data_IF_464176266516
#
_entry.id   IF_464176266516
#
_cell.length_a   1.000
_cell.length_b   1.000
_cell.length_c   1.000
_cell.angle_alpha   90.00
_cell.angle_beta   90.00
_cell.angle_gamma   90.00
#
_symmetry.space_group_name_H-M   'P 1'
#
loop_
_entity.id
_entity.type
_entity.pdbx_description
1 polymer ?
#
# COMPACT_ATOMS: atom_id res chain seq x y z
N UNK A 1 32.78 39.95 -22.65
CA UNK A 1 33.46 39.62 -21.50
C UNK A 1 32.55 37.94 -21.29
N UNK A 2 32.81 36.76 -22.15
CA UNK A 2 34.79 36.11 -21.70
C UNK A 2 34.09 35.86 -20.13
N UNK A 3 34.36 34.61 -19.69
CA UNK A 3 34.81 33.07 -19.97
C UNK A 3 34.67 32.01 -19.00
N UNK A 4 34.29 30.97 -18.87
CA UNK A 4 35.11 30.15 -19.02
C UNK A 4 34.66 28.72 -18.64
N UNK A 5 34.18 27.85 -19.22
CA UNK A 5 35.64 26.64 -20.17
C UNK A 5 35.71 25.32 -19.19
N UNK A 6 35.62 24.33 -19.20
CA UNK A 6 35.64 22.68 -18.76
C UNK A 6 34.95 22.34 -18.57
N UNK A 7 34.17 20.96 -19.58
CA UNK A 7 35.48 19.64 -20.12
C UNK A 7 35.63 19.01 -19.64
N UNK A 8 35.47 17.63 -19.27
CA UNK A 8 36.08 16.26 -18.93
C UNK A 8 35.06 15.31 -18.97
N UNK A 9 34.79 14.55 -19.94
CA UNK A 9 35.13 13.74 -20.51
C UNK A 9 35.19 11.78 -19.84
N UNK A 10 34.31 11.08 -19.95
CA UNK A 10 34.20 9.74 -20.70
C UNK A 10 34.88 8.80 -20.20
N UNK A 11 34.51 7.45 -20.20
CA UNK A 11 35.17 6.02 -20.16
C UNK A 11 34.19 5.28 -19.75
N UNK A 12 33.24 4.30 -20.09
CA UNK A 12 33.48 3.50 -21.15
C UNK A 12 35.11 2.25 -21.04
N UNK A 13 34.51 1.49 -20.36
CA UNK A 13 35.03 -0.16 -20.70
C UNK A 13 33.55 -1.25 -19.73
N UNK A 14 32.88 -2.14 -20.29
CA UNK A 14 33.30 -3.02 -21.04
C UNK A 14 33.97 -4.16 -20.15
N UNK A 15 33.42 -5.19 -20.54
CA UNK A 15 33.87 -6.47 -20.30
C UNK A 15 35.09 -7.17 -19.32
N UNK A 16 34.87 -8.50 -18.50
CA UNK A 16 35.62 -9.69 -19.40
C UNK A 16 35.31 -10.66 -18.11
N UNK A 17 34.20 -11.87 -18.45
CA UNK A 17 34.65 -12.98 -17.84
C UNK A 17 36.05 -13.59 -17.91
N UNK A 18 36.54 -15.00 -17.03
CA UNK A 18 37.84 -15.32 -17.01
C UNK A 18 37.64 -16.22 -15.95
N UNK A 19 37.67 -17.75 -15.98
CA UNK A 19 37.79 -18.87 -15.07
C UNK A 19 39.62 -19.19 -15.50
N UNK A 20 39.69 -19.54 -14.06
CA UNK A 20 40.92 -20.37 -13.70
C UNK A 20 40.91 -21.32 -12.59
N UNK A 21 40.25 -22.60 -12.49
CA UNK A 21 41.39 -23.93 -12.62
C UNK A 21 42.21 -24.08 -11.14
N UNK A 22 42.22 -24.90 -10.11
CA UNK A 22 42.41 -25.71 -10.15
C UNK A 22 43.68 -26.00 -9.13
N UNK A 23 43.38 -26.96 -7.78
CA UNK A 23 44.79 -28.03 -7.24
C UNK A 23 44.52 -27.69 -5.42
N UNK A 24 44.36 -29.05 -5.53
CA UNK A 24 44.09 -29.80 -4.32
C UNK A 24 45.08 -29.29 -3.08
N UNK A 25 44.77 -29.21 -2.24
CA UNK A 25 45.30 -30.29 -0.77
C UNK A 25 44.18 -31.10 0.19
N UNK A 26 44.49 -31.90 0.18
CA UNK A 26 43.89 -33.24 1.52
C UNK A 26 44.23 -32.81 3.02
N UNK A 27 43.55 -33.12 3.81
CA UNK A 27 42.32 -34.24 4.28
C UNK A 27 42.98 -34.02 5.82
N UNK A 28 41.74 -34.91 6.09
CA UNK A 28 42.16 -35.34 7.87
C UNK A 28 40.63 -34.60 8.63
N UNK A 29 39.71 -35.64 8.41
CA UNK A 29 38.25 -35.66 9.57
C UNK A 29 39.08 -36.37 10.74
N UNK A 30 38.41 -35.94 11.30
CA UNK A 30 38.04 -36.46 13.06
C UNK A 30 37.13 -36.01 13.68
N UNK A 31 36.04 -36.70 13.79
CA UNK A 31 34.79 -36.92 14.68
C UNK A 31 35.34 -37.68 15.95
N UNK A 32 34.99 -37.76 17.48
CA UNK A 32 35.28 -38.41 18.52
C UNK A 32 34.98 -37.56 19.48
N UNK A 33 33.58 -37.49 20.30
CA UNK A 33 33.31 -38.20 21.20
C UNK A 33 33.49 -38.11 22.61
N UNK A 34 32.52 -37.84 23.40
CA UNK A 34 32.55 -37.60 24.45
C UNK A 34 32.91 -39.35 25.28
N UNK A 35 34.09 -39.34 26.40
CA UNK A 35 33.88 -40.02 27.30
C UNK A 35 34.58 -39.62 28.60
N UNK A 36 33.15 -40.04 29.26
CA UNK A 36 34.09 -39.78 31.07
C UNK A 36 34.79 -40.28 31.66
N UNK A 37 35.54 -40.28 31.91
CA UNK A 37 36.51 -40.85 33.02
C UNK A 37 36.90 -40.34 34.33
N UNK A 38 36.74 -40.93 35.41
CA UNK A 38 36.58 -40.69 36.77
C UNK A 38 37.94 -40.89 37.39
N UNK A 39 38.84 -40.32 37.56
CA UNK A 39 39.70 -40.65 38.45
C UNK A 39 39.81 -40.29 39.99
N UNK A 40 39.63 -41.62 40.57
CA UNK A 40 39.74 -41.47 42.54
C UNK A 40 41.20 -41.33 42.14
N UNK A 41 41.24 -40.21 43.56
CA UNK A 41 42.45 -40.69 44.64
C UNK A 41 42.01 -40.99 45.91
N UNK A 42 42.38 -42.19 46.58
CA UNK A 42 42.53 -42.52 47.90
C UNK A 42 43.44 -41.96 48.78
N UNK A 43 43.83 -41.22 49.81
CA UNK A 43 44.31 -40.89 50.90
C UNK A 43 44.08 -41.64 52.17
N UNK A 44 44.09 -42.41 52.83
CA UNK A 44 44.23 -42.84 54.55
C UNK A 44 45.57 -42.11 55.21
N UNK A 45 45.00 -41.85 56.44
CA UNK A 45 45.75 -42.03 57.25
C UNK A 45 45.59 -40.46 57.98
N UNK A 46 45.20 -40.23 59.64
CA UNK A 46 44.92 -41.05 60.64
C UNK A 46 44.44 -40.09 61.66
N UNK A 47 43.25 -40.56 62.59
CA UNK A 47 42.87 -40.29 63.85
C UNK A 47 43.32 -38.79 64.72
N UNK A 48 42.47 -38.65 65.42
CA UNK A 48 42.00 -37.89 66.69
C UNK A 48 42.09 -36.66 66.52
N UNK A 49 40.54 -35.96 66.76
CA UNK A 49 40.34 -34.90 68.27
C UNK A 49 38.77 -34.44 67.89
N UNK A 50 38.00 -34.52 68.61
CA UNK A 50 37.02 -34.10 68.98
C UNK A 50 36.43 -32.27 68.49
N UNK A 51 35.43 -31.73 69.35
CA UNK A 51 34.24 -30.45 69.11
C UNK A 51 34.15 -30.05 67.75
N UNK A 52 32.59 -30.04 67.62
CA UNK A 52 31.75 -28.99 67.74
C UNK A 52 31.75 -28.67 66.01
N UNK A 53 30.03 -28.46 65.85
CA UNK A 53 29.41 -27.61 65.04
C UNK A 53 29.29 -27.77 63.58
N UNK A 54 28.03 -28.59 63.43
CA UNK A 54 27.38 -28.85 62.39
C UNK A 54 26.77 -27.70 61.77
N UNK A 55 27.27 -26.39 60.64
CA UNK A 55 26.11 -25.45 60.21
C UNK A 55 26.84 -25.40 58.85
N UNK A 56 25.60 -26.49 57.73
CA UNK A 56 25.72 -26.03 56.16
C UNK A 56 25.07 -25.10 56.18
N UNK A 57 25.73 -23.91 55.51
CA UNK A 57 25.01 -23.22 55.01
C UNK A 57 24.05 -23.25 53.74
N UNK A 58 22.78 -23.36 53.44
CA UNK A 58 22.22 -23.54 52.38
C UNK A 58 22.23 -22.11 51.61
N UNK A 59 23.23 -22.03 51.04
CA UNK A 59 23.22 -20.84 50.09
C UNK A 59 22.20 -21.38 48.74
N UNK A 60 21.10 -20.33 49.25
CA UNK A 60 19.80 -20.59 48.59
C UNK A 60 20.41 -19.64 46.93
N UNK A 61 21.02 -19.64 46.05
CA UNK A 61 20.95 -19.44 44.83
C UNK A 61 19.65 -18.94 44.07
N UNK A 62 18.52 -17.96 44.63
CA UNK A 62 18.24 -17.61 44.06
C UNK A 62 18.40 -16.64 42.48
N UNK A 63 18.08 -17.69 41.90
CA UNK A 63 18.26 -17.07 40.07
C UNK A 63 17.55 -15.81 40.32
N UNK A 64 17.87 -14.75 40.28
CA UNK A 64 16.84 -13.83 40.57
C UNK A 64 16.52 -13.62 38.70
N UNK A 65 15.41 -13.86 38.07
CA UNK A 65 14.81 -13.71 36.72
C UNK A 65 15.41 -12.78 36.20
N UNK A 66 16.33 -12.07 36.07
CA UNK A 66 16.27 -10.44 35.06
C UNK A 66 14.92 -10.38 33.59
N UNK A 67 13.81 -10.37 34.46
CA UNK A 67 13.04 -9.58 33.49
C UNK A 67 13.06 -8.40 32.52
N UNK A 68 13.98 -9.27 31.26
CA UNK A 68 14.09 -7.88 30.55
C UNK A 68 13.07 -7.72 30.18
N UNK A 69 12.60 -6.02 30.58
CA UNK A 69 11.41 -5.43 30.31
C UNK A 69 11.87 -4.89 28.88
N UNK A 70 11.29 -4.85 27.95
CA UNK A 70 11.96 -4.07 26.80
C UNK A 70 12.30 -2.39 27.00
N UNK A 71 13.08 -2.32 26.69
CA UNK A 71 13.49 -0.38 26.70
C UNK A 71 12.14 0.49 26.50
N UNK A 72 11.92 1.85 26.60
CA UNK A 72 10.28 2.44 26.23
C UNK A 72 10.58 2.63 24.52
N UNK A 73 12.02 2.74 24.49
CA UNK A 73 12.08 2.82 22.93
C UNK A 73 12.41 1.77 22.01
N UNK A 74 12.78 0.53 22.51
CA UNK A 74 12.41 -0.56 21.59
C UNK A 74 10.93 -0.66 21.08
N UNK A 75 10.15 -0.30 21.93
CA UNK A 75 8.74 -0.51 21.95
C UNK A 75 7.82 0.56 20.90
N UNK A 76 8.52 1.76 21.10
CA UNK A 76 7.96 3.13 19.89
C UNK A 76 8.81 2.78 18.95
N UNK A 77 9.70 2.15 18.52
CA UNK A 77 10.40 2.07 17.32
C UNK A 77 10.06 0.89 16.57
N UNK A 78 9.32 -0.52 17.39
CA UNK A 78 8.58 -1.41 16.72
C UNK A 78 7.03 -0.70 16.29
N UNK A 79 6.42 -0.32 17.34
CA UNK A 79 5.41 0.76 16.74
C UNK A 79 5.36 1.44 15.61
N UNK A 80 6.04 2.07 15.78
CA UNK A 80 6.49 3.12 14.42
C UNK A 80 6.28 2.34 13.47
N UNK A 81 7.06 1.37 13.48
CA UNK A 81 7.30 0.53 11.98
C UNK A 81 5.88 -0.43 11.27
N UNK A 82 4.97 -0.74 12.60
CA UNK A 82 4.05 -1.76 11.98
C UNK A 82 2.69 -0.40 11.82
N UNK A 83 2.89 0.72 12.77
CA UNK A 83 1.45 1.66 12.30
C UNK A 83 1.88 2.31 10.90
N UNK A 84 2.92 2.47 10.33
CA UNK A 84 3.64 2.86 9.18
C UNK A 84 2.89 2.27 8.00
N UNK A 85 3.62 0.93 8.12
CA UNK A 85 2.90 0.07 7.34
C UNK A 85 1.60 -0.15 7.28
N UNK A 86 1.17 0.10 8.06
CA UNK A 86 -0.65 -0.06 8.34
C UNK A 86 -1.48 0.48 7.77
N UNK A 87 -0.61 2.30 8.33
CA UNK A 87 -1.46 3.39 7.18
C UNK A 87 -0.87 3.05 6.15
N UNK A 88 0.25 2.99 5.41
CA UNK A 88 0.08 2.94 4.05
C UNK A 88 -0.59 1.92 3.12
N UNK A 89 -0.60 1.22 3.86
CA UNK A 89 -1.53 0.35 3.13
C UNK A 89 -2.65 0.44 3.23
N UNK A 90 -3.09 0.88 4.08
CA UNK A 90 -4.97 1.71 4.19
C UNK A 90 -4.32 2.88 2.92
N UNK A 91 -4.07 3.62 3.00
CA UNK A 91 -3.77 4.91 2.04
C UNK A 91 -4.05 4.35 0.64
N UNK A 92 -2.91 3.25 0.13
CA UNK A 92 -3.33 2.46 -0.91
C UNK A 92 -4.53 1.90 -1.44
N UNK A 93 -5.42 1.20 -0.37
CA UNK A 93 -6.42 0.62 -0.09
C UNK A 93 -7.02 2.15 -0.67
N UNK A 94 -7.23 2.80 -0.07
CA UNK A 94 -8.46 4.16 -0.56
C UNK A 94 -8.22 4.90 -1.71
N UNK A 95 -6.56 4.51 -2.41
CA UNK A 95 -6.35 5.10 -3.63
C UNK A 95 -7.37 3.97 -4.67
N UNK A 96 -7.44 2.83 -4.46
CA UNK A 96 -7.57 1.86 -5.19
C UNK A 96 -9.00 1.66 -5.23
N UNK A 97 -9.82 2.15 -3.96
CA UNK A 97 -11.13 2.34 -4.26
C UNK A 97 -11.94 3.64 -4.74
N UNK A 98 -10.71 4.56 -4.81
CA UNK A 98 -10.89 6.08 -5.17
C UNK A 98 -11.27 5.03 -6.88
N UNK A 99 -10.03 4.74 -7.76
CA UNK A 99 -10.11 4.31 -8.90
C UNK A 99 -11.44 3.26 -9.50
N UNK A 100 -11.55 2.35 -8.34
CA UNK A 100 -12.68 1.92 -8.77
C UNK A 100 -13.67 2.47 -9.08
N UNK A 101 -14.20 3.18 -8.34
CA UNK A 101 -15.78 4.23 -8.39
C UNK A 101 -15.67 5.20 -9.29
N UNK A 102 -14.21 5.89 -10.08
CA UNK A 102 -13.84 6.06 -11.02
C UNK A 102 -14.16 5.29 -12.42
N UNK A 103 -13.99 4.47 -12.11
CA UNK A 103 -14.66 3.23 -13.01
C UNK A 103 -16.14 2.68 -13.03
N UNK A 104 -17.15 3.36 -12.67
CA UNK A 104 -18.06 3.57 -12.53
C UNK A 104 -18.92 4.31 -13.09
N UNK A 105 -19.00 4.18 -14.22
CA UNK A 105 -19.76 5.50 -15.45
C UNK A 105 -21.44 5.68 -14.69
N UNK A 106 -21.31 7.19 -14.29
CA UNK A 106 -23.08 7.47 -13.59
C UNK A 106 -23.62 8.15 -14.39
N UNK A 107 -23.52 7.76 -15.74
CA UNK A 107 -24.05 9.07 -16.93
C UNK A 107 -24.22 10.21 -16.47
N UNK A 108 -23.01 11.05 -15.76
CA UNK A 108 -22.65 12.45 -15.79
C UNK A 108 -21.53 12.81 -16.52
N UNK A 109 -21.53 13.80 -17.09
CA UNK A 109 -20.85 14.24 -17.86
C UNK A 109 -19.44 14.46 -16.62
N UNK A 110 -18.43 13.65 -17.05
CA UNK A 110 -17.15 14.32 -16.22
C UNK A 110 -16.10 14.43 -17.43
N UNK A 111 -14.96 15.34 -17.38
CA UNK A 111 -13.98 15.50 -18.68
C UNK A 111 -12.96 14.12 -18.39
N UNK A 112 -12.49 13.36 -17.37
CA UNK A 112 -11.82 11.91 -17.42
C UNK A 112 -12.37 10.89 -18.05
N UNK A 113 -13.56 11.00 -18.69
CA UNK A 113 -14.35 10.21 -19.79
C UNK A 113 -13.44 9.90 -21.01
N UNK A 114 -12.88 11.04 -21.25
CA UNK A 114 -12.17 11.28 -22.67
C UNK A 114 -10.18 11.21 -22.37
N UNK A 115 -10.38 11.03 -21.28
CA UNK A 115 -8.60 10.80 -20.97
C UNK A 115 -7.86 9.50 -21.80
N UNK A 116 -8.50 8.93 -22.36
CA UNK A 116 -7.94 7.29 -22.67
C UNK A 116 -8.25 7.71 -24.59
N UNK A 117 -8.89 8.86 -24.91
CA UNK A 117 -8.90 9.61 -26.31
C UNK A 117 -7.70 9.63 -26.97
N UNK A 118 -7.15 9.39 -28.12
CA UNK A 118 -5.86 9.52 -28.65
C UNK A 118 -6.43 10.53 -29.81
N UNK A 119 -6.20 11.08 -30.24
CA UNK A 119 -5.79 11.88 -31.58
C UNK A 119 -4.86 12.24 -32.22
N UNK A 120 -5.01 11.78 -33.27
CA UNK A 120 -3.78 11.92 -34.64
C UNK A 120 -3.74 13.46 -34.85
N UNK A 121 -2.49 13.89 -34.66
CA UNK A 121 -2.01 14.82 -34.50
C UNK A 121 -0.74 15.04 -35.19
N UNK A 122 -0.84 16.03 -36.50
CA UNK A 122 0.26 15.77 -37.47
C UNK A 122 1.00 14.81 -37.45
N UNK A 123 0.03 13.24 -37.61
CA UNK A 123 0.94 11.99 -37.77
C UNK A 123 1.33 11.21 -36.91
N UNK A 124 1.24 11.92 -35.62
CA UNK A 124 1.43 11.80 -33.97
C UNK A 124 0.12 11.05 -32.89
N UNK A 125 -0.06 10.33 -32.25
CA UNK A 125 -1.58 9.76 -31.41
C UNK A 125 -0.96 10.96 -30.56
N UNK A 126 -2.11 11.82 -29.66
CA UNK A 126 -1.63 12.37 -28.68
C UNK A 126 -2.93 12.55 -27.81
N UNK A 127 -2.66 12.61 -26.65
CA UNK A 127 -3.77 12.91 -25.97
C UNK A 127 -4.88 13.84 -26.01
N UNK A 128 -6.08 13.59 -26.14
CA UNK A 128 -7.23 14.77 -26.37
C UNK A 128 -7.30 15.89 -25.58
N UNK A 129 -6.45 15.62 -24.15
CA UNK A 129 -6.03 16.37 -23.16
C UNK A 129 -5.65 17.54 -23.32
N UNK A 130 -4.33 17.06 -24.44
CA UNK A 130 -3.47 17.88 -24.88
C UNK A 130 -3.79 19.04 -25.88
N UNK A 131 -4.40 18.38 -26.41
CA UNK A 131 -5.16 19.35 -27.69
C UNK A 131 -6.53 20.19 -28.07
N UNK A 132 -6.84 19.86 -26.92
CA UNK A 132 -8.15 20.70 -26.37
C UNK A 132 -8.65 20.44 -24.93
N UNK A 133 -8.96 21.89 -24.35
CA UNK A 133 -9.65 22.37 -23.15
C UNK A 133 -11.42 21.64 -23.26
N UNK A 134 -11.48 20.45 -21.98
CA UNK A 134 -12.73 19.53 -21.89
C UNK A 134 -13.18 20.35 -21.02
N UNK A 135 -14.31 21.11 -21.20
CA UNK A 135 -15.00 21.86 -19.76
C UNK A 135 -16.65 20.85 -19.87
N UNK A 136 -17.32 20.89 -18.81
CA UNK A 136 -18.89 20.30 -18.23
C UNK A 136 -19.60 21.84 -18.10
N UNK A 137 -20.33 22.19 -18.94
CA UNK A 137 -21.23 22.84 -18.82
C UNK A 137 -22.55 22.65 -18.05
N UNK A 138 -22.79 21.43 -18.72
CA UNK A 138 -24.41 21.13 -17.49
C UNK A 138 -23.65 20.09 -17.81
N UNK A 139 -24.80 19.09 -16.45
CA UNK A 139 -24.28 17.29 -15.56
C UNK A 139 -24.16 16.70 -17.07
N UNK A 140 -24.98 17.06 -18.07
CA UNK A 140 -25.34 15.95 -19.18
C UNK A 140 -24.74 15.93 -20.60
N UNK A 141 -23.70 17.06 -20.89
CA UNK A 141 -23.41 17.50 -21.92
C UNK A 141 -21.96 17.79 -21.45
N UNK A 142 -20.71 17.18 -22.38
CA UNK A 142 -19.55 17.89 -22.44
C UNK A 142 -18.90 18.93 -23.51
N UNK A 143 -18.19 19.86 -23.75
CA UNK A 143 -17.79 20.93 -24.41
C UNK A 143 -16.46 20.77 -24.47
N UNK A 144 -16.13 20.14 -25.61
CA UNK A 144 -14.68 20.07 -26.04
C UNK A 144 -14.40 20.89 -26.72
N UNK A 145 -13.15 22.11 -26.91
CA UNK A 145 -12.72 23.40 -27.67
C UNK A 145 -11.43 23.01 -27.82
N UNK A 146 -11.35 22.45 -29.08
CA UNK A 146 -9.53 22.28 -29.48
C UNK A 146 -9.26 23.84 -30.19
N UNK A 147 -7.69 23.84 -29.57
CA UNK A 147 -7.24 25.18 -29.62
C UNK A 147 -6.61 25.43 -30.97
N UNK A 148 -6.78 24.44 -32.08
CA UNK A 148 -6.85 24.30 -32.99
C UNK A 148 -8.03 23.87 -34.08
N UNK A 149 -8.37 24.92 -34.54
CA UNK A 149 -10.20 24.96 -35.71
C UNK A 149 -9.79 23.71 -36.77
N UNK A 150 -7.99 23.78 -37.08
CA UNK A 150 -8.29 22.56 -38.36
C UNK A 150 -7.98 20.98 -37.70
N UNK A 151 -7.64 20.87 -36.08
CA UNK A 151 -7.84 19.33 -35.76
C UNK A 151 -9.22 18.86 -35.59
N UNK A 152 -10.44 19.91 -35.76
CA UNK A 152 -11.63 19.73 -34.98
C UNK A 152 -12.22 18.01 -35.85
N UNK A 153 -12.05 17.93 -37.05
CA UNK A 153 -12.17 17.08 -37.91
C UNK A 153 -11.51 15.71 -37.12
N UNK A 154 -10.31 15.51 -36.49
CA UNK A 154 -9.35 14.37 -36.32
C UNK A 154 -9.85 14.36 -35.38
N UNK A 155 -10.17 15.15 -34.18
CA UNK A 155 -10.89 14.94 -32.65
C UNK A 155 -12.15 14.87 -33.01
N UNK A 156 -12.63 14.60 -33.71
CA UNK A 156 -14.25 14.20 -33.77
C UNK A 156 -14.52 12.49 -34.36
N UNK A 157 -13.72 12.54 -35.51
CA UNK A 157 -13.10 11.12 -35.71
C UNK A 157 -12.41 10.28 -34.61
N UNK A 158 -11.74 10.69 -33.93
CA UNK A 158 -11.04 9.79 -33.02
C UNK A 158 -12.18 9.96 -31.64
N UNK A 159 -13.06 10.71 -31.69
CA UNK A 159 -14.33 10.14 -30.61
C UNK A 159 -15.32 9.23 -31.13
N UNK A 160 -15.48 9.33 -32.02
CA UNK A 160 -16.61 8.49 -32.74
C UNK A 160 -15.57 6.77 -32.85
N UNK A 161 -14.23 7.31 -33.26
CA UNK A 161 -13.90 5.63 -33.24
C UNK A 161 -13.10 4.69 -31.54
N UNK A 162 -13.57 5.68 -30.60
CA UNK A 162 -13.21 5.78 -29.47
C UNK A 162 -14.22 4.50 -28.62
N UNK A 163 -14.10 3.91 -27.58
CA UNK A 163 -14.94 3.01 -27.03
C UNK A 163 -15.72 4.06 -26.24
N UNK A 164 -16.24 4.82 -26.34
CA UNK A 164 -16.56 5.98 -25.21
C UNK A 164 -18.42 6.12 -26.09
N UNK A 165 -18.60 5.59 -27.18
CA UNK A 165 -20.09 5.44 -28.29
C UNK A 165 -21.10 6.62 -27.69
N UNK A 166 -20.41 8.01 -28.12
CA UNK A 166 -21.00 9.18 -27.73
C UNK A 166 -20.80 9.95 -29.72
N UNK A 167 -22.29 10.06 -29.76
CA UNK A 167 -21.93 10.83 -30.98
C UNK A 167 -21.12 12.64 -30.76
N UNK A 168 -20.68 13.19 -31.65
CA UNK A 168 -20.21 14.35 -31.48
C UNK A 168 -21.20 15.23 -32.53
N UNK A 169 -21.51 16.34 -31.77
CA UNK A 169 -21.82 17.07 -32.36
C UNK A 169 -21.17 18.76 -32.39
N UNK A 170 -20.88 19.43 -33.65
CA UNK A 170 -20.15 20.35 -33.98
C UNK A 170 -20.68 21.36 -34.42
N UNK A 171 -20.32 22.54 -33.51
CA UNK A 171 -20.55 23.89 -33.79
C UNK A 171 -19.84 24.80 -34.46
N UNK A 172 -18.94 23.87 -35.30
CA UNK A 172 -17.23 24.86 -35.90
C UNK A 172 -16.12 25.12 -35.25
N UNK A 173 -16.73 25.48 -33.93
CA UNK A 173 -15.47 25.62 -33.13
C UNK A 173 -15.30 24.89 -31.67
N UNK A 174 -16.49 24.62 -31.22
CA UNK A 174 -16.61 23.51 -30.23
C UNK A 174 -17.50 22.33 -30.84
N UNK A 175 -16.84 20.91 -30.05
CA UNK A 175 -17.46 19.56 -30.25
C UNK A 175 -18.59 20.01 -28.77
N UNK A 176 -19.80 19.52 -28.77
CA UNK A 176 -20.31 18.90 -27.58
C UNK A 176 -21.14 17.75 -27.82
N UNK A 177 -21.15 16.71 -26.83
CA UNK A 177 -21.12 15.31 -26.50
C UNK A 177 -22.19 15.42 -25.21
N UNK A 178 -23.31 15.13 -26.26
CA UNK A 178 -24.48 14.73 -25.05
C UNK A 178 -24.42 13.26 -24.35
N UNK A 179 -24.62 13.35 -23.12
CA UNK A 179 -24.66 11.99 -22.94
C UNK A 179 -26.19 11.66 -22.85
N UNK A 180 -26.72 10.36 -23.07
CA UNK A 180 -28.28 10.07 -22.86
C UNK A 180 -28.40 9.82 -21.21
N UNK A 181 -29.47 9.62 -20.64
CA UNK A 181 -29.66 9.96 -19.63
C UNK A 181 -29.96 8.16 -19.11
N UNK A 182 -29.73 8.04 -17.95
CA UNK A 182 -29.59 6.54 -17.04
C UNK A 182 -31.31 6.42 -16.72
N UNK A 183 -31.54 5.22 -17.10
CA UNK A 183 -33.04 4.77 -16.70
C UNK A 183 -33.25 4.53 -15.55
N UNK A 184 -34.33 4.50 -14.43
CA UNK A 184 -34.59 4.22 -13.27
C UNK A 184 -33.74 2.86 -12.49
N UNK A 185 -34.18 1.75 -13.67
CA UNK A 185 -33.51 0.43 -13.20
C UNK A 185 -31.84 0.31 -13.42
N UNK A 186 -31.83 1.47 -14.64
CA UNK A 186 -30.12 0.96 -14.46
C UNK A 186 -29.25 1.56 -12.77
N UNK A 187 -30.11 2.86 -12.89
CA UNK A 187 -29.36 3.36 -11.61
C UNK A 187 -29.50 2.48 -9.81
N UNK A 188 -30.40 1.94 -9.99
CA UNK A 188 -30.89 1.11 -9.37
C UNK A 188 -29.49 -0.63 -8.81
N UNK A 189 -29.40 -0.64 -10.35
CA UNK A 189 -27.83 -1.89 -10.63
C UNK A 189 -26.64 -1.19 -10.20
N UNK A 190 -26.28 0.44 -10.58
CA UNK A 190 -25.31 1.42 -9.89
C UNK A 190 -25.02 1.13 -8.88
N UNK A 191 -26.17 1.36 -8.11
CA UNK A 191 -25.93 1.57 -6.31
C UNK A 191 -25.76 0.38 -6.13
N UNK A 192 -26.03 -0.60 -6.40
CA UNK A 192 -25.84 -2.59 -5.72
C UNK A 192 -24.14 -2.53 -6.28
N UNK A 193 -23.68 -2.40 -7.38
CA UNK A 193 -22.16 -2.17 -7.84
C UNK A 193 -21.43 -1.13 -6.64
N UNK A 194 -21.69 0.05 -6.74
CA UNK A 194 -21.55 1.05 -5.70
C UNK A 194 -21.53 0.09 -4.31
N UNK A 195 -22.23 -0.28 -4.26
CA UNK A 195 -22.36 -0.81 -2.31
C UNK A 195 -21.50 -2.30 -2.38
N UNK A 196 -21.16 -3.15 -3.26
CA UNK A 196 -20.49 -4.20 -3.20
C UNK A 196 -18.48 -3.25 -3.47
N UNK A 197 -18.55 -2.41 -4.19
CA UNK A 197 -16.92 -2.11 -4.05
C UNK A 197 -16.80 -1.49 -2.82
N UNK A 198 -17.69 -0.58 -2.43
CA UNK A 198 -17.09 -0.71 -0.66
C UNK A 198 -16.82 -1.07 0.31
N UNK A 199 -17.84 -2.67 0.16
CA UNK A 199 -17.47 -3.66 0.98
C UNK A 199 -16.02 -4.42 0.58
N UNK A 200 -16.07 -4.27 -0.53
CA UNK A 200 -14.66 -4.70 -0.83
C UNK A 200 -13.26 -3.91 -0.30
N UNK A 201 -13.56 -2.82 -0.11
CA UNK A 201 -12.53 -1.49 0.68
C UNK A 201 -12.34 -1.96 2.15
N UNK A 202 -13.87 -2.03 2.73
CA UNK A 202 -13.93 -2.08 4.07
C UNK A 202 -13.34 -3.53 4.39
N UNK A 203 -13.61 -4.59 3.73
CA UNK A 203 -12.47 -6.09 4.04
C UNK A 203 -11.23 -5.65 3.93
N UNK A 204 -10.63 -5.35 2.95
CA UNK A 204 -9.61 -4.63 2.95
C UNK A 204 -9.00 -4.24 4.08
N UNK A 205 -9.41 -3.00 4.29
CA UNK A 205 -9.39 -2.35 6.06
C UNK A 205 -9.36 -3.18 6.86
N UNK A 206 -10.09 -4.01 7.07
CA UNK A 206 -10.22 -5.39 8.34
C UNK A 206 -9.37 -6.58 8.50
N UNK A 207 -9.01 -6.67 7.07
CA UNK A 207 -7.61 -7.69 6.85
C UNK A 207 -6.35 -6.89 6.98
N UNK A 208 -5.98 -5.67 6.57
CA UNK A 208 -4.96 -5.06 6.94
C UNK A 208 -4.75 -4.85 8.79
N UNK A 209 -5.72 -4.47 9.36
CA UNK A 209 -6.06 -4.53 10.76
C UNK A 209 -5.50 -5.84 11.00
N UNK A 210 -6.38 -7.27 11.28
CA UNK A 210 -5.68 -8.19 11.38
C UNK A 210 -4.12 -8.66 11.25
N UNK A 211 -3.46 -7.99 10.01
CA UNK A 211 -2.37 -8.40 10.05
C UNK A 211 -1.52 -7.93 10.95
N UNK A 212 -1.47 -6.67 11.38
CA UNK A 212 -1.49 -5.80 12.00
C UNK A 212 -1.35 -6.18 13.32
N UNK A 213 -2.53 -6.59 13.98
CA UNK A 213 -2.72 -7.69 15.24
C UNK A 213 -1.73 -8.62 15.69
N UNK A 214 -1.86 -9.45 14.13
CA UNK A 214 -0.92 -10.83 14.07
C UNK A 214 0.34 -10.34 14.35
N UNK A 215 1.24 -9.23 13.98
CA UNK A 215 2.18 -8.76 14.39
C UNK A 215 2.48 -8.71 15.62
N UNK A 216 1.82 -7.37 16.23
CA UNK A 216 1.81 -7.36 17.88
C UNK A 216 2.16 -8.87 18.61
N UNK A 217 0.77 -9.73 18.27
CA UNK A 217 1.27 -10.87 18.47
C UNK A 217 2.33 -11.97 18.66
N UNK A 218 3.03 -12.33 17.29
CA UNK A 218 4.16 -12.08 17.03
C UNK A 218 5.44 -11.42 17.78
N UNK A 219 5.29 -10.14 18.34
CA UNK A 219 6.04 -9.38 18.83
C UNK A 219 6.49 -9.81 20.76
N UNK A 220 4.75 -10.12 20.67
CA UNK A 220 4.80 -10.69 22.02
C UNK A 220 5.14 -11.75 22.82
N UNK A 221 5.56 -12.85 21.59
CA UNK A 221 5.39 -14.39 21.94
C UNK A 221 7.30 -14.20 21.62
N UNK A 222 7.77 -13.83 20.85
CA UNK A 222 9.71 -12.92 20.99
C UNK A 222 9.87 -12.64 22.21
N UNK A 223 9.02 -12.11 23.32
CA UNK A 223 8.52 -11.03 24.44
C UNK A 223 9.71 -9.56 24.05
N UNK A 224 9.61 -8.94 23.23
CA UNK A 224 9.83 -7.42 22.69
C UNK A 224 9.11 -6.67 22.79
N UNK A 225 7.54 -7.47 23.31
CA UNK A 225 6.15 -6.45 23.92
C UNK A 225 5.81 -7.15 24.96
N UNK A 226 5.41 -6.21 26.00
CA UNK A 226 4.35 -6.66 26.95
C UNK A 226 2.68 -6.77 26.79
N UNK A 227 1.93 -8.01 27.55
CA UNK A 227 0.44 -8.20 27.38
C UNK A 227 0.08 -6.72 26.96
N UNK A 228 0.27 -5.55 28.44
CA UNK A 228 -0.11 -4.58 28.23
C UNK A 228 0.20 -3.40 27.15
N UNK A 229 1.26 -3.69 26.32
CA UNK A 229 1.37 -2.79 25.40
C UNK A 229 0.77 -3.47 24.00
N UNK A 230 0.72 -4.73 24.30
CA UNK A 230 -0.29 -4.94 22.54
C UNK A 230 -1.83 -4.53 23.05
N UNK A 231 -2.21 -4.44 24.56
CA UNK A 231 -3.49 -3.55 24.98
C UNK A 231 -3.60 -2.12 24.02
N UNK A 232 -2.61 -1.73 24.62
CA UNK A 232 -2.81 -0.32 24.09
C UNK A 232 -2.97 0.02 22.55
N UNK A 233 -1.45 -0.64 21.97
CA UNK A 233 -1.25 -0.58 21.02
C UNK A 233 -2.52 -1.33 19.78
N UNK A 234 -3.08 -2.25 20.09
CA UNK A 234 -4.33 -2.42 19.41
C UNK A 234 -5.67 -1.65 19.90
N UNK A 235 -5.61 -0.67 20.46
CA UNK A 235 -6.56 0.56 20.87
C UNK A 235 -6.26 1.98 19.73
N UNK A 236 -4.91 1.87 19.43
CA UNK A 236 -4.18 3.17 18.59
C UNK A 236 -4.37 2.44 17.24
N UNK A 237 -4.40 1.63 17.42
CA UNK A 237 -4.65 0.78 15.88
C UNK A 237 -6.61 0.78 15.16
N UNK A 238 -6.84 0.78 16.29
CA UNK A 238 -8.24 0.47 15.96
C UNK A 238 -8.80 2.28 15.58
N UNK A 239 -8.37 3.16 16.45
CA UNK A 239 -8.50 4.48 16.53
C UNK A 239 -7.87 4.79 14.72
N UNK A 240 -7.20 4.70 14.28
CA UNK A 240 -6.94 4.66 12.84
C UNK A 240 -7.54 3.92 11.85
N UNK A 241 -7.94 2.67 12.16
CA UNK A 241 -8.85 1.66 11.31
C UNK A 241 -9.82 2.25 11.10
N UNK A 242 -10.61 3.43 12.25
CA UNK A 242 -12.12 3.61 12.55
C UNK A 242 -11.91 4.68 11.36
N UNK A 243 -10.86 5.82 11.53
CA UNK A 243 -10.75 7.42 10.67
C UNK A 243 -10.91 6.80 8.95
N UNK A 244 -10.14 5.71 8.98
CA UNK A 244 -10.18 5.25 7.39
C UNK A 244 -11.34 4.82 7.02
N UNK A 245 -12.26 3.92 8.18
CA UNK A 245 -13.34 3.33 7.39
C UNK A 245 -14.52 4.29 7.50
N UNK A 246 -14.10 5.83 8.38
CA UNK A 246 -14.93 6.56 7.98
C UNK A 246 -15.00 8.06 6.47
N UNK A 247 -13.22 7.51 6.37
CA UNK A 247 -12.51 8.20 4.71
C UNK A 247 -13.67 7.95 3.72
N UNK A 248 -14.20 5.90 3.96
CA UNK A 248 -14.23 4.69 2.84
C UNK A 248 -15.82 5.54 2.61
N UNK A 249 -16.42 5.63 3.85
CA UNK A 249 -18.04 6.11 4.19
C UNK A 249 -18.34 7.19 3.72
N UNK A 250 -17.65 8.33 3.85
CA UNK A 250 -17.44 9.62 3.11
C UNK A 250 -17.70 9.53 1.27
N UNK A 251 -16.60 8.50 1.19
CA UNK A 251 -16.62 8.82 -0.34
C UNK A 251 -17.68 7.76 -1.10
N UNK A 252 -18.17 6.72 -0.26
CA UNK A 252 -19.30 6.12 -0.96
C UNK A 252 -20.51 7.26 -0.86
N UNK A 253 -20.61 7.72 0.48
CA UNK A 253 -21.52 8.65 0.49
C UNK A 253 -22.26 9.44 -0.91
N UNK A 254 -20.54 10.40 -0.88
CA UNK A 254 -20.32 11.31 -2.21
C UNK A 254 -20.84 10.48 -3.76
N UNK A 255 -20.31 9.19 -3.90
CA UNK A 255 -20.41 8.69 -5.02
C UNK A 255 -22.02 8.04 -5.13
N UNK A 256 -22.53 8.06 -4.32
CA UNK A 256 -23.82 7.33 -4.30
C UNK A 256 -24.65 8.34 -4.40
N UNK A 257 -24.84 9.29 -3.63
CA UNK A 257 -26.04 10.66 -4.00
C UNK A 257 -25.65 10.86 -5.25
N UNK A 258 -24.93 10.92 -6.00
CA UNK A 258 -24.25 11.23 -7.79
C UNK A 258 -25.03 10.04 -8.54
N UNK A 259 -25.20 8.61 -7.70
CA UNK A 259 -26.11 7.18 -8.68
C UNK A 259 -27.48 7.81 -8.70
N UNK A 260 -27.98 8.27 -6.74
CA UNK A 260 -29.46 8.30 -6.90
C UNK A 260 -30.04 9.26 -6.68
N UNK A 261 -28.87 10.32 -7.62
CA UNK A 261 -29.97 11.84 -7.41
C UNK A 261 -31.22 11.37 -7.70
N UNK A 262 -32.28 11.68 -7.06
CA UNK A 262 -33.62 12.07 -6.99
C UNK A 262 -33.95 12.67 -8.38
N UNK A 263 -34.70 12.16 -9.17
CA UNK A 263 -35.50 13.01 -10.19
C UNK A 263 -36.67 14.26 -9.46
N UNK A 264 -35.66 15.13 -8.81
CA UNK A 264 -36.06 16.17 -7.97
C UNK A 264 -36.75 17.04 -8.98
N UNK A 265 -37.77 16.94 -9.08
CA UNK A 265 -38.70 17.98 -9.88
C UNK A 265 -37.83 18.75 -10.65
N UNK A 266 -38.25 18.79 -12.15
CA UNK A 266 -38.64 19.53 -13.03
C UNK A 266 -40.37 19.85 -12.41
N UNK A 267 -40.50 20.51 -11.51
CA UNK A 267 -41.12 21.30 -11.10
C UNK A 267 -41.33 22.51 -12.69
N UNK A 268 -42.22 22.12 -13.80
CA UNK A 268 -43.19 23.17 -14.57
C UNK A 268 -43.86 24.09 -13.45
#
# INVERSE_FOLDING_TARGET
MNSCIGIGLSYFSSSTSGNIHGGNISLGKHMSSLSSSSNYVRLQEGVNAFFSSLLVSRNSKRRARVLRCATIEEIEAEKSVIEKDAKERMEKTIETVRASFNAVRTGRANPSMLDRVEVEYYGSPVSLKSIAQISTPDGSTLLVQPYDKSSLKAVEKAIVSSDIGLTPNNDGEVIRLSIPQLTSERRKELSKVVAKLTEEGKVAVRNIRRDAIKAYEKLEKEKKLSEDNVKDLSSDLQKVTDEYMKKIETIQKQKEKVCSLKIVGIKF
#
